data_IF_717818331357
#
_entry.id   IF_717818331357
#
_cell.length_a   1.000
_cell.length_b   1.000
_cell.length_c   1.000
_cell.angle_alpha   90.00
_cell.angle_beta   90.00
_cell.angle_gamma   90.00
#
_symmetry.space_group_name_H-M   'P 1'
#
loop_
_entity.id
_entity.type
_entity.pdbx_description
1 polymer ?
#
# COMPACT_ATOMS: atom_id res chain seq x y z
N UNK A 1 -2.78 24.38 -7.35
CA UNK A 1 -2.33 23.33 -6.72
C UNK A 1 -2.80 22.13 -6.53
N UNK A 2 -2.07 21.06 -6.73
CA UNK A 2 -3.24 19.55 -6.63
C UNK A 2 -3.75 19.59 -5.76
N UNK A 3 -4.98 19.16 -5.97
CA UNK A 3 -5.87 18.72 -4.61
C UNK A 3 -6.26 17.23 -4.39
N UNK A 4 -5.68 17.30 -3.55
CA UNK A 4 -6.05 15.65 -3.16
C UNK A 4 -7.11 15.52 -1.67
N UNK A 5 -7.97 14.59 -2.28
CA UNK A 5 -9.34 13.45 -1.21
C UNK A 5 -8.32 12.55 -0.51
N UNK A 6 -8.55 12.47 0.51
CA UNK A 6 -8.19 11.44 1.72
C UNK A 6 -9.52 10.50 1.60
N UNK A 7 -9.20 8.71 1.12
CA UNK A 7 -10.40 7.84 1.70
C UNK A 7 -9.80 7.00 2.71
N UNK A 8 -10.33 7.08 4.24
CA UNK A 8 -9.27 5.90 5.03
C UNK A 8 -8.83 7.25 5.96
N UNK A 9 -9.42 7.43 7.17
CA UNK A 9 -9.01 8.08 8.11
C UNK A 9 -7.88 7.35 9.22
N UNK A 10 -7.79 6.22 9.19
CA UNK A 10 -6.44 5.27 9.97
C UNK A 10 -5.01 6.25 10.33
N UNK A 11 -4.83 5.13 10.56
CA UNK A 11 -2.87 5.65 10.78
C UNK A 11 -2.39 6.26 8.85
N UNK A 12 -2.11 5.66 7.81
CA UNK A 12 -1.67 6.36 6.79
C UNK A 12 -2.47 7.56 6.59
N UNK A 13 -3.42 7.33 6.26
CA UNK A 13 -4.51 8.15 6.08
C UNK A 13 -4.23 9.59 6.69
N UNK A 14 -4.20 9.62 8.12
CA UNK A 14 -3.82 10.84 9.40
C UNK A 14 -2.47 11.27 8.60
N UNK A 15 -1.87 10.35 8.48
CA UNK A 15 0.23 10.24 8.31
C UNK A 15 -0.27 11.34 7.01
N UNK A 16 -0.53 11.09 5.78
CA UNK A 16 -1.08 11.72 4.81
C UNK A 16 -1.65 13.49 4.77
N UNK A 17 -2.69 13.39 5.40
CA UNK A 17 -3.33 14.32 5.41
C UNK A 17 -2.46 15.23 6.06
N UNK A 18 -1.84 15.22 7.68
CA UNK A 18 -1.28 15.76 8.57
C UNK A 18 0.43 16.30 7.52
N UNK A 19 0.75 15.56 6.57
CA UNK A 19 2.40 16.02 5.97
C UNK A 19 1.70 17.12 4.60
N UNK A 20 0.43 16.87 3.96
CA UNK A 20 -0.20 18.24 3.61
C UNK A 20 0.03 19.41 4.08
N UNK A 21 -0.74 19.38 5.47
CA UNK A 21 -0.72 20.43 6.28
C UNK A 21 0.74 21.17 6.45
N UNK A 22 1.55 20.40 6.96
CA UNK A 22 3.32 20.64 7.26
C UNK A 22 3.65 20.84 5.98
N UNK A 23 3.37 21.15 4.90
CA UNK A 23 3.74 21.24 3.37
C UNK A 23 4.62 20.58 2.80
N UNK A 24 5.03 19.26 3.38
CA UNK A 24 5.75 17.98 3.08
C UNK A 24 5.34 17.22 2.07
N UNK A 25 3.83 17.29 1.60
CA UNK A 25 3.42 17.19 0.49
C UNK A 25 3.11 18.16 -0.23
N UNK A 26 3.53 19.05 -1.53
CA UNK A 26 2.86 20.08 -2.06
C UNK A 26 1.72 20.26 -3.03
N UNK A 27 0.63 19.75 -1.74
CA UNK A 27 -0.59 20.09 -2.54
C UNK A 27 -1.97 20.56 -1.50
N UNK A 28 -3.05 20.98 -2.27
CA UNK A 28 -3.99 20.61 -1.24
C UNK A 28 -5.35 19.94 -0.62
N UNK A 29 -5.87 19.91 0.72
CA UNK A 29 -6.53 18.69 0.77
C UNK A 29 -8.06 19.05 0.12
N UNK A 30 -8.61 18.61 -0.30
CA UNK A 30 -9.64 18.38 -0.83
C UNK A 30 -11.09 18.35 0.14
N UNK A 31 -10.81 17.16 0.79
CA UNK A 31 -11.49 16.74 1.67
C UNK A 31 -11.28 15.74 2.54
N UNK A 32 -11.81 14.93 3.41
CA UNK A 32 -11.90 13.70 3.88
C UNK A 32 -13.20 12.69 3.78
N UNK A 33 -12.85 11.78 3.23
CA UNK A 33 -14.10 10.70 3.54
C UNK A 33 -13.94 9.26 4.04
N UNK A 34 -14.28 8.71 5.08
CA UNK A 34 -14.57 7.74 5.52
C UNK A 34 -15.58 6.96 5.98
N UNK A 35 -15.78 5.52 5.87
CA UNK A 35 -16.89 4.90 5.89
C UNK A 35 -17.56 4.98 7.38
N UNK A 36 -16.86 5.52 7.95
CA UNK A 36 -17.34 5.82 9.32
C UNK A 36 -16.99 7.39 9.28
N UNK A 37 -18.23 8.03 9.23
CA UNK A 37 -18.37 9.76 9.30
C UNK A 37 -17.63 10.42 9.79
N UNK A 38 -17.45 9.79 11.60
CA UNK A 38 -16.82 10.74 12.79
C UNK A 38 -15.54 10.93 13.08
N UNK A 39 -14.50 9.49 12.24
CA UNK A 39 -13.80 9.06 12.13
C UNK A 39 -13.07 10.44 11.35
N UNK A 40 -13.55 10.42 10.61
CA UNK A 40 -13.05 12.03 9.55
C UNK A 40 -13.28 13.08 9.98
N UNK A 41 -14.46 13.71 10.55
CA UNK A 41 -14.82 14.42 11.43
C UNK A 41 -13.73 15.05 12.18
N UNK A 42 -13.20 13.84 13.22
CA UNK A 42 -12.09 14.00 14.60
C UNK A 42 -10.93 14.50 13.70
N UNK A 43 -10.39 13.71 12.49
CA UNK A 43 -9.42 13.82 12.11
C UNK A 43 -9.30 15.36 11.45
N UNK A 44 -10.63 15.91 10.30
CA UNK A 44 -10.62 17.33 10.31
C UNK A 44 -10.67 17.95 11.13
N UNK A 45 -11.05 18.35 12.64
CA UNK A 45 -11.16 19.20 13.43
C UNK A 45 -9.85 19.58 14.06
N UNK A 46 -8.82 18.39 13.65
CA UNK A 46 -8.00 18.37 14.23
C UNK A 46 -6.34 18.96 13.21
N UNK A 47 -7.11 19.01 12.28
CA UNK A 47 -6.09 20.17 11.31
C UNK A 47 -6.21 21.12 11.24
N UNK A 48 -5.69 22.39 10.38
CA UNK A 48 -5.75 23.93 10.18
C UNK A 48 -4.99 24.11 8.57
N UNK A 49 -5.87 24.03 7.76
CA UNK A 49 -7.64 24.68 7.93
C UNK A 49 -8.09 23.31 7.90
N UNK A 50 -9.29 23.31 8.56
CA UNK A 50 -9.89 22.09 9.00
C UNK A 50 -10.57 21.90 7.37
N UNK A 51 -10.36 20.62 6.87
CA UNK A 51 -10.69 20.19 5.53
C UNK A 51 -12.37 19.81 5.53
N UNK A 52 -13.15 19.78 4.58
CA UNK A 52 -14.29 19.37 4.88
C UNK A 52 -14.40 17.73 4.08
N UNK A 53 -15.61 17.33 5.38
CA UNK A 53 -15.80 15.70 5.63
C UNK A 53 -16.83 15.47 4.29
N UNK A 54 -16.72 14.88 3.12
CA UNK A 54 -17.62 14.87 1.82
C UNK A 54 -17.77 13.06 1.57
N UNK A 55 -18.69 13.26 0.91
CA UNK A 55 -19.21 11.93 0.77
C UNK A 55 -18.54 11.05 -0.16
N UNK A 56 -18.03 10.01 -1.01
CA UNK A 56 -17.37 9.93 -1.83
C UNK A 56 -17.52 10.21 -3.13
N UNK A 57 -18.97 10.71 -3.36
CA UNK A 57 -18.58 11.10 -4.99
C UNK A 57 -18.20 12.30 -4.69
N UNK A 58 -18.86 13.12 -4.07
CA UNK A 58 -18.58 14.73 -3.78
C UNK A 58 -16.91 14.93 -3.51
N UNK A 59 -16.58 13.70 -3.03
CA UNK A 59 -14.77 13.67 -2.82
C UNK A 59 -13.76 13.67 -3.59
N UNK A 60 -14.53 12.60 -4.74
CA UNK A 60 -13.62 12.33 -6.39
C UNK A 60 -13.62 13.88 -7.19
N UNK A 61 -14.95 14.28 -6.97
CA UNK A 61 -15.41 15.46 -8.19
C UNK A 61 -14.64 17.17 -7.22
N UNK A 62 -14.29 17.26 -5.96
CA UNK A 62 -13.47 17.41 -6.05
C UNK A 62 -11.85 17.69 -5.67
N UNK A 63 -11.28 16.35 -5.90
CA UNK A 63 -10.04 16.07 -6.07
C UNK A 63 -9.28 16.33 -7.27
N UNK A 64 -8.16 16.09 -7.38
CA UNK A 64 -7.32 16.17 -8.87
C UNK A 64 -7.00 14.38 -8.59
N UNK A 65 -6.28 13.95 -7.18
CA UNK A 65 -6.21 12.74 -7.25
C UNK A 65 -6.88 12.21 -5.67
N UNK A 66 -7.22 11.11 -5.52
CA UNK A 66 -7.70 10.74 -4.48
C UNK A 66 -7.03 9.14 -3.53
N UNK A 67 -5.90 9.63 -2.62
CA UNK A 67 -5.53 8.50 -1.98
C UNK A 67 -6.55 7.46 -0.77
N UNK A 68 -6.31 6.66 -1.50
CA UNK A 68 -6.81 5.57 -1.15
C UNK A 68 -6.05 5.12 0.23
N UNK A 69 -6.35 4.68 1.48
CA UNK A 69 -5.90 4.68 3.13
C UNK A 69 -6.76 3.56 3.88
N UNK A 70 -7.94 2.88 3.00
CA UNK A 70 -9.13 2.36 4.08
C UNK A 70 -8.71 0.75 3.44
N UNK A 71 -9.14 0.07 2.53
CA UNK A 71 -9.44 -1.37 3.07
C UNK A 71 -9.49 -2.22 1.38
N UNK A 72 -9.38 -2.93 1.35
CA UNK A 72 -9.58 -3.90 0.03
C UNK A 72 -10.73 -3.84 -0.05
N UNK A 73 -11.67 -4.05 -0.31
CA UNK A 73 -13.65 -4.08 0.05
C UNK A 73 -13.50 -2.89 -0.65
N UNK A 74 -12.62 -1.54 -0.03
CA UNK A 74 -13.58 -0.08 -0.63
C UNK A 74 -12.75 0.32 -1.17
N UNK A 75 -12.36 -0.54 -2.57
CA UNK A 75 -11.49 -0.20 -3.57
C UNK A 75 -12.53 -0.59 -4.95
N UNK A 76 -13.62 -1.07 -4.60
CA UNK A 76 -14.53 -1.68 -5.58
C UNK A 76 -15.12 -0.64 -6.00
N UNK A 77 -14.95 0.80 -4.92
CA UNK A 77 -16.13 1.70 -5.27
C UNK A 77 -15.14 2.97 -5.33
N UNK A 78 -14.08 2.89 -4.93
CA UNK A 78 -13.22 3.89 -5.21
C UNK A 78 -12.45 4.23 -6.11
N UNK A 79 -11.60 2.79 -6.55
CA UNK A 79 -11.07 3.34 -8.33
C UNK A 79 -12.08 3.41 -9.45
N UNK A 80 -13.00 2.50 -9.47
CA UNK A 80 -14.10 2.68 -10.48
C UNK A 80 -14.52 4.80 -10.43
N UNK A 81 -14.77 4.64 -9.22
CA UNK A 81 -15.46 5.91 -8.95
C UNK A 81 -14.37 7.41 -9.72
N UNK A 82 -13.11 6.85 -9.36
CA UNK A 82 -12.29 7.66 -9.82
C UNK A 82 -11.58 7.94 -11.44
N UNK A 83 -11.48 6.82 -11.78
CA UNK A 83 -11.02 6.33 -13.47
C UNK A 83 -12.70 7.31 -14.30
N UNK A 84 -13.60 7.02 -13.55
CA UNK A 84 -14.78 7.40 -14.42
C UNK A 84 -14.76 8.63 -14.14
N UNK A 85 -14.67 9.56 -13.14
CA UNK A 85 -14.31 10.55 -13.55
C UNK A 85 -12.66 11.57 -13.79
N UNK A 86 -12.31 10.83 -14.34
CA UNK A 86 -11.14 10.82 -14.94
C UNK A 86 -10.23 11.82 -13.68
N UNK A 87 -10.23 10.79 -12.76
CA UNK A 87 -9.29 11.38 -11.57
C UNK A 87 -8.27 10.20 -11.06
N UNK A 88 -7.16 11.16 -11.33
CA UNK A 88 -6.25 9.94 -10.42
C UNK A 88 -5.89 9.16 -9.27
N UNK A 89 -5.96 8.10 -9.14
CA UNK A 89 -5.81 7.32 -7.45
C UNK A 89 -4.31 6.77 -6.88
N UNK A 90 -4.12 6.88 -5.64
CA UNK A 90 -3.19 6.50 -5.00
C UNK A 90 -3.75 5.68 -4.12
N UNK A 91 -3.39 3.95 -4.16
CA UNK A 91 -3.95 2.85 -3.58
C UNK A 91 -2.58 2.41 -2.61
N UNK A 92 -3.54 2.24 -1.58
CA UNK A 92 -2.27 1.43 -0.17
C UNK A 92 -2.92 -0.06 -0.40
N UNK A 93 -4.02 -0.32 -0.51
CA UNK A 93 -4.61 -1.70 -0.47
C UNK A 93 -4.33 -2.05 -1.42
N UNK A 94 -3.25 -2.42 -2.18
CA UNK A 94 -2.23 -2.91 -3.33
C UNK A 94 -3.19 -4.23 -3.47
N UNK A 95 -3.20 -4.88 -2.65
CA UNK A 95 -3.73 -6.38 -3.08
C UNK A 95 -4.83 -6.22 -3.93
N UNK A 96 -5.73 -5.62 -3.63
CA UNK A 96 -7.20 -5.64 -4.40
C UNK A 96 -6.74 -5.38 -5.99
N UNK A 97 -6.36 -4.26 -5.86
CA UNK A 97 -5.74 -4.33 -7.71
C UNK A 97 -5.03 -5.57 -8.30
N UNK A 98 -4.99 -6.67 -7.81
CA UNK A 98 -4.27 -8.01 -8.30
C UNK A 98 -5.62 -8.69 -8.79
N UNK A 99 -6.52 -8.62 -8.50
CA UNK A 99 -8.22 -8.97 -8.44
C UNK A 99 -8.48 -8.10 -9.82
N UNK A 100 -8.34 -7.06 -10.06
CA UNK A 100 -8.59 -6.29 -10.97
C UNK A 100 -8.09 -5.90 -12.46
N UNK A 101 -7.27 -6.64 -12.77
CA UNK A 101 -6.12 -6.18 -14.05
C UNK A 101 -7.22 -5.10 -14.73
N UNK A 102 -7.92 -5.42 -15.06
CA UNK A 102 -8.83 -4.26 -15.77
C UNK A 102 -8.73 -2.86 -15.56
N UNK A 103 -8.69 -2.78 -14.28
CA UNK A 103 -8.26 -1.07 -13.69
C UNK A 103 -7.42 -0.40 -14.52
N UNK A 104 -6.39 -1.11 -14.67
CA UNK A 104 -5.54 -0.42 -15.32
C UNK A 104 -5.17 -0.12 -16.42
N UNK A 105 -5.93 -1.12 -17.56
CA UNK A 105 -6.19 -1.14 -18.95
C UNK A 105 -7.58 0.28 -18.95
N UNK A 106 -8.13 0.36 -18.05
CA UNK A 106 -8.74 1.80 -18.21
C UNK A 106 -8.61 3.13 -17.71
N UNK A 107 -7.70 2.97 -16.49
CA UNK A 107 -7.04 4.26 -16.73
C UNK A 107 -5.90 4.62 -17.23
N UNK A 108 -5.19 3.42 -18.44
CA UNK A 108 -4.52 3.57 -19.26
C UNK A 108 -5.46 4.53 -20.53
N UNK A 109 -6.52 3.87 -20.76
CA UNK A 109 -7.59 4.20 -22.10
C UNK A 109 -8.15 5.72 -21.64
N UNK A 110 -8.12 5.71 -20.19
CA UNK A 110 -8.78 7.48 -19.96
C UNK A 110 -7.55 8.67 -19.29
N UNK A 111 -6.19 8.39 -19.74
CA UNK A 111 -5.23 9.23 -19.05
C UNK A 111 -4.81 9.47 -17.59
N UNK A 112 -5.44 8.66 -16.66
CA UNK A 112 -5.59 8.74 -15.08
C UNK A 112 -4.12 7.59 -14.77
N UNK A 113 -4.22 7.36 -13.52
CA UNK A 113 -2.51 7.12 -13.05
C UNK A 113 -3.21 6.60 -12.16
N UNK A 114 -2.97 5.07 -11.84
CA UNK A 114 -3.03 4.31 -10.63
C UNK A 114 -1.51 4.43 -10.10
N UNK A 115 -1.51 5.26 -8.49
CA UNK A 115 0.15 5.18 -7.80
C UNK A 115 0.06 4.23 -6.57
N UNK A 116 1.27 3.44 -6.75
CA UNK A 116 1.31 2.56 -5.77
C UNK A 116 2.71 2.89 -4.86
N UNK A 117 2.80 3.14 -3.54
CA UNK A 117 3.99 3.39 -3.01
C UNK A 117 4.62 2.10 -2.69
N UNK A 118 5.76 1.75 -2.39
CA UNK A 118 6.61 0.92 -2.06
C UNK A 118 6.60 -0.09 -0.44
N UNK A 119 5.49 0.93 0.15
CA UNK A 119 4.60 0.40 1.34
C UNK A 119 6.13 0.38 2.45
N UNK A 120 6.27 -1.17 2.90
CA UNK A 120 6.98 -1.67 4.03
C UNK A 120 8.26 -1.38 3.55
N UNK A 121 8.79 -1.85 2.20
CA UNK A 121 9.87 -2.51 1.28
C UNK A 121 10.41 -1.24 0.35
N UNK A 122 11.35 -1.43 -0.18
CA UNK A 122 12.62 -0.55 -1.21
C UNK A 122 13.24 -1.78 -2.25
N UNK A 123 13.64 -0.98 -3.03
CA UNK A 123 14.19 -1.40 -4.27
C UNK A 123 13.25 -1.62 -5.65
N UNK A 124 11.81 -1.59 -5.47
CA UNK A 124 11.03 -1.43 -6.63
C UNK A 124 11.83 -0.75 -7.70
N UNK A 125 11.89 0.03 -8.00
CA UNK A 125 12.74 1.03 -8.70
C UNK A 125 13.70 -0.25 -9.63
N UNK A 126 14.75 -0.82 -8.30
CA UNK A 126 15.39 -1.98 -9.24
C UNK A 126 14.99 -3.10 -9.74
N UNK A 127 13.86 -3.74 -9.01
CA UNK A 127 12.99 -4.60 -9.95
C UNK A 127 12.31 -4.16 -11.12
N UNK A 128 11.82 -2.83 -11.40
CA UNK A 128 11.02 -2.38 -12.41
C UNK A 128 12.41 -2.21 -13.36
N UNK A 129 13.79 -1.85 -13.11
CA UNK A 129 14.64 -1.96 -14.13
C UNK A 129 15.11 -3.44 -14.23
N UNK A 130 15.05 -4.65 -13.60
CA UNK A 130 14.95 -5.53 -14.06
C UNK A 130 14.11 -6.37 -14.72
N UNK A 131 13.04 -5.51 -14.96
CA UNK A 131 11.87 -6.23 -15.27
C UNK A 131 11.69 -5.75 -16.75
N UNK A 132 12.93 -5.04 -17.33
CA UNK A 132 13.22 -4.49 -18.70
C UNK A 132 13.79 -5.98 -19.60
N UNK A 133 14.68 -6.74 -18.52
CA UNK A 133 15.12 -7.49 -19.29
C UNK A 133 14.27 -8.89 -18.45
N UNK A 134 15.49 -9.85 -18.77
CA UNK A 134 14.36 -11.32 -18.31
C UNK A 134 14.70 -11.47 -16.42
N UNK A 135 13.61 -11.78 -16.23
CA UNK A 135 13.80 -12.44 -14.29
C UNK A 135 13.66 -13.47 -14.32
N UNK A 136 14.64 -14.60 -13.56
CA UNK A 136 14.45 -15.95 -13.95
C UNK A 136 13.59 -16.21 -12.50
N UNK A 137 14.11 -15.23 -11.07
CA UNK A 137 13.15 -15.53 -10.14
C UNK A 137 12.77 -14.38 -8.95
N UNK A 138 11.74 -14.40 -8.41
CA UNK A 138 11.21 -12.92 -7.33
C UNK A 138 10.88 -14.22 -6.37
N UNK A 139 11.78 -13.83 -5.04
CA UNK A 139 11.11 -13.85 -3.78
C UNK A 139 11.33 -12.97 -2.51
N UNK A 140 9.89 -13.16 -1.95
CA UNK A 140 9.90 -12.67 -0.98
C UNK A 140 9.64 -13.15 0.55
N UNK A 141 10.47 -13.16 1.44
CA UNK A 141 10.75 -13.80 2.83
C UNK A 141 10.04 -12.52 3.79
N UNK A 142 9.14 -12.77 4.35
CA UNK A 142 8.69 -11.75 5.40
C UNK A 142 8.59 -12.60 7.00
N UNK A 143 9.83 -12.13 7.69
CA UNK A 143 9.69 -12.45 8.99
C UNK A 143 8.90 -11.30 9.81
N UNK A 144 8.03 -12.14 10.50
CA UNK A 144 7.11 -11.39 11.76
C UNK A 144 7.10 -12.11 12.94
N UNK A 145 6.52 -11.47 14.43
CA UNK A 145 6.06 -11.56 15.30
C UNK A 145 5.09 -12.45 15.47
N UNK A 146 5.01 -13.62 15.94
CA UNK A 146 3.15 -14.31 15.91
C UNK A 146 1.97 -13.58 15.95
N UNK A 147 2.26 -12.73 16.80
CA UNK A 147 1.10 -11.62 16.86
C UNK A 147 0.95 -11.14 15.81
N UNK A 148 1.68 -10.49 15.01
CA UNK A 148 1.19 -9.92 13.83
C UNK A 148 0.67 -10.34 12.82
N UNK A 149 0.24 -11.81 13.05
CA UNK A 149 -0.31 -12.90 11.78
C UNK A 149 -1.81 -13.13 12.77
N UNK A 150 -1.74 -12.81 13.63
CA UNK A 150 -3.13 -13.43 14.20
C UNK A 150 -4.19 -12.55 13.46
N UNK A 151 -5.19 -13.83 13.10
CA UNK A 151 -6.60 -13.39 12.29
C UNK A 151 -6.57 -12.95 11.11
N UNK A 152 -5.28 -14.09 10.34
CA UNK A 152 -5.07 -14.00 9.02
C UNK A 152 -5.99 -15.25 8.49
N UNK A 153 -6.56 -15.26 7.55
CA UNK A 153 -7.68 -16.32 7.07
C UNK A 153 -6.73 -17.36 7.08
N UNK A 154 -5.94 -17.69 6.48
CA UNK A 154 -5.33 -18.77 6.08
C UNK A 154 -4.47 -19.57 7.88
N UNK A 155 -4.67 -18.28 8.40
CA UNK A 155 -3.93 -18.78 9.92
C UNK A 155 -5.54 -19.66 10.59
N UNK A 156 -6.43 -19.13 10.45
CA UNK A 156 -7.67 -19.04 10.96
C UNK A 156 -7.88 -20.75 10.37
N UNK A 157 -8.20 -20.40 8.89
CA UNK A 157 -8.55 -21.88 8.05
C UNK A 157 -7.71 -22.88 8.32
N UNK A 158 -6.33 -22.68 8.61
CA UNK A 158 -5.44 -24.07 9.01
C UNK A 158 -5.19 -24.26 10.49
N UNK A 159 -6.22 -24.09 11.28
CA UNK A 159 -6.01 -24.21 12.77
C UNK A 159 -4.86 -23.63 13.11
N UNK A 160 -3.77 -22.84 12.68
CA UNK A 160 -2.36 -22.69 13.12
C UNK A 160 -2.50 -22.07 14.43
N UNK A 161 -1.99 -22.88 16.00
CA UNK A 161 -1.40 -22.05 16.75
C UNK A 161 -0.27 -21.46 16.91
N UNK A 162 -0.11 -19.67 16.83
CA UNK A 162 0.72 -18.75 17.11
C UNK A 162 1.47 -19.02 18.01
N UNK A 163 0.81 -19.20 19.36
CA UNK A 163 1.21 -19.16 20.80
C UNK A 163 2.07 -20.65 21.02
N UNK A 164 1.89 -21.90 19.72
CA UNK A 164 2.78 -22.58 20.55
C UNK A 164 4.28 -22.87 19.41
N UNK A 165 4.67 -21.42 18.62
CA UNK A 165 5.57 -21.68 18.27
C UNK A 165 7.03 -21.06 19.43
N UNK A 166 7.74 -21.79 19.30
CA UNK A 166 8.99 -21.71 20.30
C UNK A 166 10.05 -21.08 19.23
N UNK A 167 10.23 -21.47 17.98
CA UNK A 167 11.28 -21.16 17.22
C UNK A 167 10.79 -20.58 16.13
N UNK A 168 11.57 -19.90 14.93
CA UNK A 168 11.28 -19.68 13.64
C UNK A 168 10.76 -20.51 12.78
N UNK A 169 9.35 -20.08 12.85
CA UNK A 169 8.49 -20.82 11.93
C UNK A 169 8.25 -20.32 10.52
N UNK A 170 8.51 -21.78 9.71
CA UNK A 170 7.27 -21.30 8.13
C UNK A 170 6.33 -21.45 8.10
N UNK A 171 4.94 -20.37 8.32
CA UNK A 171 3.83 -20.85 7.82
C UNK A 171 3.46 -20.54 6.74
N UNK A 172 3.64 -20.32 5.42
CA UNK A 172 3.33 -20.03 4.19
C UNK A 172 4.12 -19.81 3.55
N UNK A 173 4.26 -21.10 2.25
CA UNK A 173 5.04 -20.42 0.99
C UNK A 173 4.14 -20.53 0.02
N UNK A 174 3.91 -19.87 -0.69
CA UNK A 174 3.06 -19.61 -2.13
C UNK A 174 3.32 -18.60 -3.16
N UNK A 175 2.52 -18.45 -4.04
CA UNK A 175 2.27 -16.93 -5.35
C UNK A 175 1.95 -15.89 -4.55
N UNK A 176 2.33 -14.84 -4.39
CA UNK A 176 1.99 -13.35 -3.88
C UNK A 176 0.55 -13.29 -4.05
N UNK A 177 -0.25 -13.62 -5.44
CA UNK A 177 -1.59 -13.75 -5.17
C UNK A 177 -2.56 -14.73 -4.19
N UNK A 178 -2.28 -15.90 -3.91
CA UNK A 178 -2.11 -16.70 -3.16
C UNK A 178 -2.11 -15.93 -1.43
N UNK A 179 -0.87 -15.37 -1.47
CA UNK A 179 -0.37 -14.76 0.01
C UNK A 179 -1.33 -13.63 0.09
N UNK A 180 -1.52 -12.56 -0.70
CA UNK A 180 -2.82 -11.24 -0.38
C UNK A 180 -3.90 -11.80 -0.10
N UNK A 181 -4.48 -13.55 -0.56
CA UNK A 181 -5.83 -13.74 0.32
C UNK A 181 -6.17 -14.25 1.81
N UNK A 182 -4.19 -15.06 1.69
CA UNK A 182 -4.43 -15.72 3.14
C UNK A 182 -4.04 -14.65 4.10
N UNK A 183 -3.13 -13.68 3.82
CA UNK A 183 -2.94 -12.58 4.30
C UNK A 183 -3.14 -11.01 4.42
N UNK A 184 -4.58 -10.60 3.95
CA UNK A 184 -4.67 -9.24 3.34
C UNK A 184 -4.13 -8.13 4.03
N UNK A 185 -4.16 -7.97 5.46
CA UNK A 185 -3.30 -7.02 6.25
C UNK A 185 -1.98 -7.33 6.38
N UNK A 186 -1.39 -7.79 5.73
CA UNK A 186 0.44 -7.72 5.92
C UNK A 186 0.98 -7.77 4.50
N UNK A 187 0.58 -8.14 3.50
CA UNK A 187 1.07 -8.57 2.29
C UNK A 187 0.66 -7.80 1.15
N UNK A 188 0.40 -6.29 1.30
CA UNK A 188 0.57 -5.36 0.23
C UNK A 188 1.67 -4.64 -0.05
N UNK A 189 2.48 -5.09 -0.16
CA UNK A 189 4.34 -5.23 -0.11
C UNK A 189 4.74 -6.53 -0.96
N UNK A 190 3.82 -7.53 -1.05
CA UNK A 190 4.26 -8.54 -1.74
C UNK A 190 3.33 -7.87 -3.31
N UNK A 191 2.06 -7.63 -3.09
CA UNK A 191 1.25 -7.04 -4.05
C UNK A 191 1.90 -6.16 -4.68
N UNK A 192 2.67 -5.07 -4.18
CA UNK A 192 3.42 -3.72 -4.48
C UNK A 192 4.79 -4.94 -5.53
N UNK A 193 5.89 -5.21 -4.76
CA UNK A 193 6.73 -6.47 -5.38
C UNK A 193 5.98 -7.04 -7.28
N UNK A 194 4.65 -7.78 -6.81
CA UNK A 194 4.45 -8.08 -7.61
C UNK A 194 4.25 -7.30 -8.99
N UNK A 195 3.29 -6.58 -8.64
CA UNK A 195 3.38 -5.55 -10.09
C UNK A 195 4.28 -5.00 -10.69
N UNK A 196 5.72 -4.20 -9.93
CA UNK A 196 6.93 -4.12 -10.17
C UNK A 196 7.74 -4.61 -10.56
N UNK A 197 7.71 -6.27 -10.73
CA UNK A 197 8.05 -7.58 -11.14
C UNK A 197 7.68 -8.29 -12.18
N UNK A 198 7.82 -9.63 -11.99
CA UNK A 198 7.04 -10.51 -12.91
C UNK A 198 5.60 -10.97 -13.10
N UNK A 199 4.50 -9.95 -12.15
CA UNK A 199 3.78 -10.43 -11.51
C UNK A 199 3.20 -11.53 -10.61
N UNK A 200 1.81 -11.13 -10.32
CA UNK A 200 2.02 -11.99 -8.60
C UNK A 200 1.36 -13.71 -8.61
N UNK A 201 1.56 -14.44 -9.64
CA UNK A 201 1.61 -15.88 -9.69
C UNK A 201 2.86 -16.23 -9.82
N UNK A 202 4.21 -15.92 -10.22
CA UNK A 202 5.31 -16.05 -10.38
C UNK A 202 6.15 -15.60 -9.42
N UNK A 203 5.27 -14.31 -8.62
CA UNK A 203 6.33 -13.95 -7.53
C UNK A 203 6.28 -14.94 -6.62
N UNK A 204 6.95 -15.06 -6.09
CA UNK A 204 7.14 -16.13 -4.53
C UNK A 204 7.03 -15.13 -3.34
N UNK A 205 6.50 -15.95 -2.15
CA UNK A 205 6.20 -15.32 -0.71
C UNK A 205 6.48 -16.34 0.13
N UNK A 206 7.11 -15.94 1.48
CA UNK A 206 7.09 -16.78 2.73
C UNK A 206 6.97 -15.95 3.99
N UNK A 207 6.30 -16.67 4.15
CA UNK A 207 5.93 -15.82 5.49
C UNK A 207 6.33 -16.56 6.70
N UNK A 208 7.33 -16.60 7.31
CA UNK A 208 7.78 -16.83 8.54
C UNK A 208 7.57 -16.27 10.26
N UNK A 209 6.84 -17.42 11.54
CA UNK A 209 6.35 -16.71 12.44
C UNK A 209 7.90 -16.81 13.61
N UNK A 210 8.16 -15.65 13.88
CA UNK A 210 9.44 -15.78 14.80
C UNK A 210 8.91 -15.08 16.29
N UNK A 211 9.12 -15.87 17.05
CA UNK A 211 8.75 -15.86 18.34
C UNK A 211 10.01 -14.76 18.77
N UNK A 212 9.49 -14.14 19.85
CA UNK A 212 10.37 -12.89 21.02
C UNK A 212 10.97 -11.63 19.40
N UNK A 213 10.57 -12.06 18.40
CA UNK A 213 10.82 -10.98 17.45
C UNK A 213 10.04 -9.48 17.75
N UNK A 214 11.06 -8.30 17.44
CA UNK A 214 10.62 -7.29 17.43
C UNK A 214 9.97 -6.58 16.52
N UNK A 215 10.96 -6.77 14.95
CA UNK A 215 10.71 -6.07 13.99
C UNK A 215 10.00 -6.82 12.85
N UNK A 216 8.95 -5.85 12.19
CA UNK A 216 8.85 -6.90 10.40
C UNK A 216 9.87 -6.72 9.99
N UNK A 217 10.69 -7.96 9.28
CA UNK A 217 11.61 -8.18 8.45
C UNK A 217 11.25 -8.59 6.88
N UNK A 218 11.13 -7.28 5.82
CA UNK A 218 11.29 -7.99 4.76
C UNK A 218 12.66 -8.56 4.09
N UNK A 219 12.92 -9.28 3.16
CA UNK A 219 14.01 -9.67 2.13
C UNK A 219 13.27 -9.91 0.84
N UNK A 220 14.20 -9.13 -0.05
CA UNK A 220 13.35 -9.68 -1.47
C UNK A 220 14.60 -9.75 -2.29
N UNK A 221 14.74 -10.93 -2.75
CA UNK A 221 15.43 -11.57 -3.66
C UNK A 221 15.42 -11.68 -5.08
N UNK A 222 16.22 -10.95 -6.26
CA UNK A 222 15.72 -10.81 -7.59
C UNK A 222 16.53 -11.55 -8.34
N UNK A 223 16.61 -12.18 -9.07
CA UNK A 223 17.31 -13.12 -10.25
C UNK A 223 17.42 -12.70 -11.58
N UNK A 224 18.03 -12.75 -11.98
CA UNK A 224 17.83 -12.49 -14.06
C UNK A 224 19.28 -12.80 -14.48
N UNK A 225 19.06 -12.49 -15.71
CA UNK A 225 20.04 -11.92 -16.59
C UNK A 225 21.11 -10.46 -16.25
N UNK A 226 20.57 -9.65 -15.49
CA UNK A 226 21.12 -8.38 -14.83
C UNK A 226 21.62 -8.80 -13.93
N UNK A 227 21.81 -10.50 -13.01
CA UNK A 227 22.63 -10.77 -12.23
C UNK A 227 21.14 -10.93 -10.57
N UNK A 228 21.72 -10.48 -9.49
CA UNK A 228 21.30 -10.48 -8.05
C UNK A 228 20.98 -9.24 -7.68
N UNK A 229 19.22 -8.85 -7.58
CA UNK A 229 19.70 -8.09 -6.36
C UNK A 229 18.67 -8.41 -5.19
N UNK A 230 19.54 -8.12 -3.89
CA UNK A 230 18.93 -8.25 -2.61
C UNK A 230 18.52 -6.59 -1.97
N UNK A 231 17.74 -6.80 -1.26
CA UNK A 231 17.41 -5.85 -0.52
C UNK A 231 16.24 -6.52 0.97
N UNK A 232 17.13 -5.88 2.01
CA UNK A 232 16.57 -6.20 3.36
C UNK A 232 15.73 -5.20 3.66
N UNK A 233 14.73 -4.83 4.39
CA UNK A 233 14.04 -4.08 5.49
C UNK A 233 13.99 -4.54 6.73
N UNK A 234 14.38 -4.14 7.92
CA UNK A 234 13.77 -3.92 9.00
C UNK A 234 12.81 -2.85 9.60
N UNK A 235 11.57 -3.16 9.68
CA UNK A 235 10.66 -1.77 9.98
C UNK A 235 10.09 -1.84 11.43
N UNK A 236 10.75 -0.70 11.78
CA UNK A 236 10.09 -0.12 13.36
C UNK A 236 8.68 0.09 13.11
N UNK A 237 7.57 -0.72 13.83
CA UNK A 237 6.07 -0.39 14.20
C UNK A 237 5.14 0.61 14.14
N UNK A 238 4.53 1.07 13.69
CA UNK A 238 3.87 2.16 13.95
C UNK A 238 2.97 2.44 15.05
N UNK A 239 3.11 3.85 16.44
CA UNK A 239 2.75 3.54 17.73
C UNK A 239 1.34 3.17 17.39
N UNK A 240 0.49 4.03 16.76
CA UNK A 240 -0.97 3.64 16.20
C UNK A 240 -1.20 2.40 15.80
N UNK A 241 -0.66 1.84 15.05
CA UNK A 241 -0.85 0.02 14.34
C UNK A 241 0.57 -0.23 14.32
N UNK A 242 0.79 -1.34 15.57
CA UNK A 242 1.95 -2.28 15.22
C UNK A 242 2.01 -3.01 13.77
N UNK A 243 0.84 -3.34 13.46
CA UNK A 243 1.15 -3.89 11.61
C UNK A 243 1.15 -3.27 10.53
N UNK A 244 1.24 -2.00 11.06
CA UNK A 244 2.45 -0.89 9.35
C UNK A 244 3.48 -0.56 10.26
N UNK A 245 4.33 -0.96 9.44
CA UNK A 245 5.68 -0.39 9.44
C UNK A 245 5.74 1.28 9.14
N UNK A 246 7.02 2.18 9.99
CA UNK A 246 6.48 3.04 9.75
C UNK A 246 6.73 3.81 8.90
N UNK A 247 7.59 2.79 7.19
CA UNK A 247 7.97 3.19 6.48
C UNK A 247 6.69 2.80 5.42
N UNK A 248 5.54 2.42 5.31
CA UNK A 248 4.31 2.70 5.08
C UNK A 248 4.17 3.77 4.74
N UNK A 249 4.00 4.59 6.05
CA UNK A 249 3.79 5.98 6.20
C UNK A 249 4.40 6.60 5.22
N UNK A 250 5.95 6.56 5.50
CA UNK A 250 6.84 7.23 5.10
C UNK A 250 6.64 7.39 3.33
N UNK A 251 6.82 6.40 2.96
CA UNK A 251 6.99 5.62 1.29
C UNK A 251 5.65 6.72 0.71
N UNK A 252 4.74 6.58 1.27
CA UNK A 252 3.13 7.14 0.81
C UNK A 252 3.54 8.33 0.82
N UNK A 253 4.06 9.25 1.77
CA UNK A 253 4.36 10.93 1.83
C UNK A 253 5.36 11.04 0.68
N UNK A 254 6.20 10.18 0.62
CA UNK A 254 7.23 10.26 -0.74
C UNK A 254 6.69 10.54 -2.02
N UNK A 255 5.87 9.32 -2.19
CA UNK A 255 5.52 8.49 -3.66
C UNK A 255 3.87 10.07 -3.88
N UNK A 256 3.38 10.10 -2.89
CA UNK A 256 2.85 11.80 -3.13
C UNK A 256 3.35 12.95 -3.30
N UNK A 257 4.27 13.32 -2.61
CA UNK A 257 5.11 14.48 -2.72
C UNK A 257 5.76 14.19 -4.06
N UNK A 258 6.37 13.76 -4.52
CA UNK A 258 6.93 13.29 -6.04
C UNK A 258 6.19 13.66 -7.26
N UNK A 259 4.79 12.85 -6.41
CA UNK A 259 3.74 13.27 -7.82
C UNK A 259 3.10 14.43 -7.83
N UNK A 260 3.03 15.16 -6.73
CA UNK A 260 2.89 16.69 -6.72
C UNK A 260 3.62 17.39 -7.38
N UNK A 261 4.83 17.63 -7.04
CA UNK A 261 5.86 18.24 -7.80
C UNK A 261 5.87 18.03 -9.30
N UNK A 262 5.78 16.48 -9.97
CA UNK A 262 5.86 16.42 -11.43
C UNK A 262 4.76 16.88 -11.97
N UNK A 263 3.45 17.01 -11.14
CA UNK A 263 2.14 18.03 -11.69
C UNK A 263 2.39 19.39 -11.58
N UNK A 264 2.85 19.57 -10.85
CA UNK A 264 3.18 21.55 -10.81
C UNK A 264 3.75 21.67 -11.77
N UNK A 265 4.85 21.00 -12.81
CA UNK A 265 5.93 21.49 -13.84
C UNK A 265 5.17 20.97 -15.26
N UNK A 266 4.30 20.33 -15.32
CA UNK A 266 3.57 19.99 -16.21
C UNK A 266 2.64 21.05 -16.74
N UNK A 267 1.74 22.36 -15.45
CA UNK A 267 1.24 23.47 -15.47
C UNK A 267 2.02 24.99 -15.69
N UNK A 268 3.02 24.59 -15.84
CA UNK A 268 3.61 25.99 -15.80
C UNK A 268 4.18 26.31 -17.21
#
# INVERSE_FOLDING_TARGET
>A
MLKIGIVGCGTIGTGIARAIEAGRIPAALAGLHNRTRARAEVLARSLSPSPPVLDLAELVGASDLVAEAATRESLEQIVPACLQNGRDVFVISIGGLLDHPEWFQEADARGCAILVPSGAIAGLDGVRAAAMGRIDSVTMTTRKPPRGLAGAPYVVDHGIDLDAFTEETPIFEGTAREACQGFPSNVNVSAALSLAGIGPDKTRVRIIAVPGGIFNRHRIEVKGEFGRLVVEVENVPSETNPRTGLLSIYSSIGTLAEYARARRTRRS
#
